data_IF_355749537637
#
_entry.id   IF_355749537637
#
_cell.length_a   1.000
_cell.length_b   1.000
_cell.length_c   1.000
_cell.angle_alpha   90.00
_cell.angle_beta   90.00
_cell.angle_gamma   90.00
#
_symmetry.space_group_name_H-M   'P 1'
#
loop_
_entity.id
_entity.type
_entity.pdbx_description
1 polymer ?
#
# COMPACT_ATOMS: atom_id res chain seq x y z
N UNK A 1 -6.84 20.80 7.42
CA UNK A 1 -6.24 19.27 7.33
C UNK A 1 -5.58 18.63 6.42
N UNK A 2 -5.17 19.26 5.55
CA UNK A 2 -4.38 18.78 4.07
C UNK A 2 -3.34 18.26 4.08
N UNK A 3 -2.25 18.81 5.50
CA UNK A 3 -0.99 18.38 5.11
C UNK A 3 -0.64 17.14 5.75
N UNK A 4 -1.72 16.14 6.20
CA UNK A 4 -1.02 15.11 6.69
C UNK A 4 -1.41 13.75 5.78
N UNK A 5 -2.45 13.78 4.74
CA UNK A 5 -2.83 12.87 4.07
C UNK A 5 -1.73 13.03 2.88
N UNK A 6 -0.67 13.98 2.54
CA UNK A 6 0.30 14.40 1.81
C UNK A 6 1.80 13.55 1.91
N UNK A 7 1.97 13.59 3.36
CA UNK A 7 2.74 13.40 4.30
C UNK A 7 2.66 11.64 3.99
N UNK A 8 1.65 10.97 4.01
CA UNK A 8 1.22 9.42 4.16
C UNK A 8 1.52 8.68 3.20
N UNK A 9 1.06 9.52 1.60
CA UNK A 9 1.24 8.84 0.49
C UNK A 9 2.62 8.94 0.12
N UNK A 10 3.75 9.87 0.69
CA UNK A 10 5.08 10.37 0.52
C UNK A 10 5.83 9.19 0.88
N UNK A 11 5.95 9.29 2.23
CA UNK A 11 5.86 8.13 3.14
C UNK A 11 5.95 6.69 2.34
N UNK A 12 4.66 6.56 2.27
CA UNK A 12 4.09 5.20 1.48
C UNK A 12 4.44 4.73 0.10
N UNK A 13 4.96 6.53 -0.97
CA UNK A 13 6.00 5.48 -2.12
C UNK A 13 7.46 5.43 -1.98
N UNK A 14 7.78 5.99 -0.54
CA UNK A 14 9.20 5.40 -0.39
C UNK A 14 9.39 4.69 -0.12
N UNK A 15 8.19 3.80 0.69
CA UNK A 15 8.17 2.28 1.45
C UNK A 15 8.46 1.69 0.49
N UNK A 16 6.85 1.64 -0.56
CA UNK A 16 7.00 0.23 -1.52
C UNK A 16 7.70 0.44 -2.58
N UNK A 17 8.99 1.26 -2.85
CA UNK A 17 10.09 1.02 -3.72
C UNK A 17 11.50 0.53 -3.11
N UNK A 18 11.49 0.41 -1.20
CA UNK A 18 12.12 -0.83 -0.90
C UNK A 18 11.88 -2.01 -1.10
N UNK A 19 13.07 -2.41 -1.98
CA UNK A 19 13.82 -4.04 -2.31
C UNK A 19 13.43 -4.96 -0.56
N UNK A 20 12.20 -5.79 -0.29
CA UNK A 20 12.28 -6.56 0.93
C UNK A 20 11.93 -6.47 1.76
N UNK A 21 10.83 -5.48 1.84
CA UNK A 21 10.53 -5.02 2.41
C UNK A 21 9.00 -5.19 2.41
N UNK A 22 8.03 -5.83 3.36
CA UNK A 22 7.10 -6.60 3.60
C UNK A 22 6.19 -5.75 4.19
N UNK A 23 5.31 -4.93 3.87
CA UNK A 23 4.43 -4.52 3.77
C UNK A 23 2.70 -4.79 4.02
N UNK A 24 2.04 -4.96 5.05
CA UNK A 24 0.57 -4.80 5.54
C UNK A 24 -0.28 -3.62 5.90
N UNK A 25 -1.25 -3.15 4.75
CA UNK A 25 -1.99 -2.34 4.65
C UNK A 25 -3.09 -2.56 5.32
N UNK A 26 -3.99 -1.71 6.14
CA UNK A 26 -5.11 -2.13 6.52
C UNK A 26 -6.02 -1.26 6.51
N UNK A 27 -7.24 -1.48 6.33
CA UNK A 27 -8.22 -0.90 5.44
C UNK A 27 -9.26 -0.21 5.97
N UNK A 28 -10.25 0.70 5.95
CA UNK A 28 -11.42 1.39 6.78
C UNK A 28 -12.48 -0.31 7.03
N UNK A 29 -12.75 -0.98 5.92
CA UNK A 29 -13.53 -2.04 5.81
C UNK A 29 -12.79 -3.15 7.18
N UNK A 30 -12.02 -3.27 7.90
CA UNK A 30 -11.39 -3.97 8.70
C UNK A 30 -10.34 -4.96 8.16
N UNK A 31 -10.16 -4.98 6.56
CA UNK A 31 -9.29 -6.07 6.40
C UNK A 31 -8.11 -5.63 5.81
N UNK A 32 -7.19 -6.54 6.15
CA UNK A 32 -5.69 -6.11 5.91
C UNK A 32 -5.51 -7.02 4.35
N UNK A 33 -4.20 -6.00 4.03
CA UNK A 33 -4.10 -6.80 2.59
C UNK A 33 -1.89 -6.58 2.68
N UNK A 34 -1.46 -7.90 2.68
CA UNK A 34 -0.19 -7.40 2.04
C UNK A 34 0.23 -7.22 0.88
N UNK A 35 1.07 -6.42 0.68
CA UNK A 35 1.18 -5.62 -0.53
C UNK A 35 2.86 -6.62 -0.84
N UNK A 36 2.63 -7.67 -1.56
CA UNK A 36 3.25 -8.68 -2.67
C UNK A 36 3.88 -7.99 -3.39
N UNK A 37 5.52 -8.46 -3.58
CA UNK A 37 6.76 -8.19 -4.47
C UNK A 37 6.15 -6.92 -5.93
N UNK A 38 4.95 -7.59 -6.68
CA UNK A 38 4.25 -6.63 -7.85
C UNK A 38 3.25 -5.81 -7.57
N UNK A 39 3.68 -4.62 -6.71
CA UNK A 39 3.33 -3.71 -6.17
C UNK A 39 3.35 -2.36 -6.35
N UNK A 40 2.68 -1.49 -7.59
CA UNK A 40 3.13 -0.40 -8.14
C UNK A 40 2.27 0.58 -7.65
N UNK A 41 2.82 1.89 -7.47
CA UNK A 41 1.89 2.99 -7.17
C UNK A 41 1.30 3.88 -8.17
N UNK A 42 -0.04 3.89 -8.68
CA UNK A 42 -0.61 4.51 -9.54
C UNK A 42 -1.93 5.74 -9.58
N UNK A 43 -1.42 6.82 -9.62
CA UNK A 43 -2.01 7.81 -8.74
C UNK A 43 -2.04 7.72 -7.67
N UNK A 44 -2.93 7.56 -7.08
CA UNK A 44 -4.25 7.61 -5.76
C UNK A 44 -4.30 6.01 -5.21
N UNK A 45 -3.62 4.92 -6.16
CA UNK A 45 -4.09 3.80 -6.07
C UNK A 45 -2.96 2.61 -5.98
N UNK A 46 -2.83 1.81 -5.29
CA UNK A 46 -2.30 0.94 -5.05
C UNK A 46 -2.15 -0.74 -5.71
N UNK A 47 -1.66 -0.76 -6.91
CA UNK A 47 -2.20 -2.02 -7.69
C UNK A 47 -1.08 -2.95 -7.28
N UNK A 48 -1.91 -4.26 -7.40
CA UNK A 48 -1.06 -5.54 -6.98
C UNK A 48 -1.75 -6.75 -8.31
N UNK A 49 -0.72 -7.07 -8.43
CA UNK A 49 -1.25 -9.13 -9.48
C UNK A 49 -1.25 -9.80 -8.32
N UNK A 50 -2.44 -10.43 -8.22
CA UNK A 50 -2.73 -11.48 -7.29
C UNK A 50 -1.68 -12.36 -7.95
N UNK A 51 -1.61 -13.77 -7.10
CA UNK A 51 -1.73 -15.53 -7.40
C UNK A 51 -2.00 -15.80 -8.91
N UNK A 52 -3.56 -15.23 -9.53
CA UNK A 52 -4.02 -15.33 -10.16
C UNK A 52 -3.74 -14.74 -11.44
N UNK A 53 -2.94 -13.55 -11.71
CA UNK A 53 -2.66 -12.59 -12.79
C UNK A 53 -4.09 -11.97 -12.86
N UNK A 54 -4.59 -11.45 -11.48
CA UNK A 54 -5.69 -10.72 -11.62
C UNK A 54 -5.04 -9.19 -10.50
N UNK A 55 -5.69 -8.02 -11.46
CA UNK A 55 -5.10 -6.80 -10.91
C UNK A 55 -6.24 -6.16 -9.35
N UNK A 56 -5.64 -6.24 -8.41
CA UNK A 56 -6.34 -5.61 -7.44
C UNK A 56 -5.75 -4.19 -7.13
N UNK A 57 -6.74 -3.24 -7.10
CA UNK A 57 -6.76 -1.91 -7.15
C UNK A 57 -7.39 -1.67 -5.30
N UNK A 58 -6.35 -1.43 -4.39
CA UNK A 58 -6.76 -0.66 -3.19
C UNK A 58 -6.02 1.02 -3.39
N UNK A 59 -7.48 1.98 -3.17
CA UNK A 59 -6.93 3.51 -3.18
C UNK A 59 -6.42 3.75 -1.62
N UNK A 60 -5.61 4.68 -1.71
CA UNK A 60 -5.02 4.92 -1.00
C UNK A 60 -5.80 5.90 0.31
N UNK A 61 -6.93 5.99 0.63
CA UNK A 61 -8.08 6.54 0.80
C UNK A 61 -8.73 5.60 1.78
N UNK A 62 -8.15 4.45 1.57
CA UNK A 62 -9.37 3.46 2.44
C UNK A 62 -7.85 3.08 3.54
N UNK A 63 -7.09 3.49 3.12
CA UNK A 63 -5.99 2.98 4.13
C UNK A 63 -5.65 3.36 5.48
N UNK A 64 -6.44 2.81 6.31
CA UNK A 64 -6.27 3.60 7.61
C UNK A 64 -4.62 3.51 8.48
N UNK A 65 -3.95 2.23 8.01
CA UNK A 65 -2.28 2.03 9.18
C UNK A 65 -1.98 1.07 8.28
N UNK A 66 -0.51 1.20 8.39
CA UNK A 66 0.39 0.59 7.69
C UNK A 66 1.75 -0.07 8.69
N UNK A 67 1.58 -1.51 8.33
CA UNK A 67 2.91 -2.14 8.89
C UNK A 67 3.97 -2.32 8.15
N UNK A 68 4.82 -2.61 8.81
CA UNK A 68 5.97 -2.69 8.06
C UNK A 68 7.14 -3.87 9.21
N UNK A 69 7.45 -4.73 7.85
CA UNK A 69 8.64 -5.45 8.47
C UNK A 69 9.49 -5.76 7.20
N UNK A 70 10.97 -5.92 8.13
CA UNK A 70 12.39 -5.80 7.56
C UNK A 70 12.52 -7.67 7.75
N UNK A 71 12.76 -7.96 6.70
CA UNK A 71 13.07 -9.55 6.57
C UNK A 71 14.80 -9.89 6.74
#
# INVERSE_FOLDING_TARGET
MKKKAKSFKSQLKKYLGIKGLDIVVYLRDGKSVELNKNRILVKDDIVLTDKNNREVRIPISQIISVDMFAA
#
